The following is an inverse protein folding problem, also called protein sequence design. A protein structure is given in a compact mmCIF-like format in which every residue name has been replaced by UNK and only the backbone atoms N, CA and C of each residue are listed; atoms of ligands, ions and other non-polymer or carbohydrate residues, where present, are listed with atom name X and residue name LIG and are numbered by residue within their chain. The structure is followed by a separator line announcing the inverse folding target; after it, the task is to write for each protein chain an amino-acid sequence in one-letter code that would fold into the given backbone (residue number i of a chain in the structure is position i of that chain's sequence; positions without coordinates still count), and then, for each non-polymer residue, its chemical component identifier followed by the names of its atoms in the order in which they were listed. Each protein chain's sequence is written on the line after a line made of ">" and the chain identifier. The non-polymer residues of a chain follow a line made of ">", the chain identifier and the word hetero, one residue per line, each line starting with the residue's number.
data_IF_104336550613
#
_entry.id   IF_104336550613
#
_cell.length_a   1.000
_cell.length_b   1.000
_cell.length_c   1.000
_cell.angle_alpha   90.00
_cell.angle_beta   90.00
_cell.angle_gamma   90.00
#
_symmetry.space_group_name_H-M   'P 1'
#
loop_
_entity.id
_entity.type
_entity.pdbx_description
1 polymer ?
#
# COMPACT_ATOMS: atom_id res chain seq x y z
N UNK A 1 10.41 -59.57 -5.28
CA UNK A 1 10.35 -58.06 -5.51
C UNK A 1 10.55 -58.41 -7.42
N UNK A 2 9.24 -58.27 -7.81
CA UNK A 2 9.12 -58.11 -9.57
C UNK A 2 9.12 -56.89 -9.88
N UNK A 3 9.55 -56.38 -11.01
CA UNK A 3 9.60 -55.26 -11.34
C UNK A 3 8.73 -54.07 -11.44
N UNK A 4 7.18 -55.30 -11.19
CA UNK A 4 6.33 -54.14 -11.14
C UNK A 4 6.09 -53.63 -9.41
N UNK A 5 6.61 -54.23 -8.76
CA UNK A 5 6.74 -54.08 -7.03
C UNK A 5 7.33 -52.65 -7.02
N UNK A 6 8.31 -52.32 -7.84
CA UNK A 6 9.03 -51.48 -8.08
C UNK A 6 8.36 -50.68 -8.61
N UNK A 7 8.04 -50.32 -9.68
CA UNK A 7 7.26 -49.18 -10.51
C UNK A 7 6.02 -48.65 -9.68
N UNK A 8 5.42 -49.30 -8.85
CA UNK A 8 4.91 -48.81 -7.86
C UNK A 8 4.94 -48.06 -6.67
N UNK A 9 6.02 -48.47 -6.50
CA UNK A 9 6.34 -47.94 -5.16
C UNK A 9 7.03 -46.51 -5.95
N UNK A 10 7.90 -46.42 -6.79
CA UNK A 10 8.33 -45.08 -7.47
C UNK A 10 7.20 -44.19 -7.42
N UNK A 11 5.46 -44.46 -8.52
CA UNK A 11 5.21 -43.88 -8.53
C UNK A 11 4.29 -43.51 -7.24
N UNK A 12 4.19 -44.66 -5.84
CA UNK A 12 3.40 -44.27 -4.99
C UNK A 12 4.49 -42.55 -4.24
N UNK A 13 6.09 -42.84 -4.51
CA UNK A 13 6.66 -41.91 -3.84
C UNK A 13 6.82 -40.41 -4.70
N UNK A 14 6.26 -40.14 -5.91
CA UNK A 14 6.28 -39.59 -7.12
C UNK A 14 4.56 -38.46 -7.06
N UNK A 15 3.81 -39.47 -6.21
CA UNK A 15 2.50 -38.83 -5.69
C UNK A 15 2.53 -37.98 -4.09
N UNK A 16 3.68 -38.08 -3.11
CA UNK A 16 4.27 -37.50 -2.30
C UNK A 16 4.95 -36.36 -2.52
N UNK A 17 5.43 -36.18 -3.47
CA UNK A 17 6.52 -34.99 -3.81
C UNK A 17 5.61 -34.02 -4.44
N UNK A 18 4.01 -34.22 -4.26
CA UNK A 18 3.80 -33.01 -4.89
C UNK A 18 2.90 -32.05 -3.35
N UNK A 19 4.51 -31.60 -2.58
CA UNK A 19 4.52 -30.68 -2.11
C UNK A 19 4.34 -29.48 -2.70
N UNK A 20 2.97 -28.98 -1.79
CA UNK A 20 3.03 -27.61 -1.76
C UNK A 20 3.06 -26.81 -2.11
N UNK A 21 2.68 -25.96 -3.47
CA UNK A 21 2.83 -24.38 -3.65
C UNK A 21 2.49 -23.55 -2.31
N UNK A 22 3.63 -23.57 -1.45
CA UNK A 22 3.48 -22.41 -0.54
C UNK A 22 3.85 -21.25 -0.98
N UNK A 23 3.19 -20.37 -1.18
CA UNK A 23 2.90 -19.06 -1.10
C UNK A 23 3.00 -18.13 -2.75
N UNK A 24 2.10 -17.99 -3.21
CA UNK A 24 1.44 -17.51 -4.27
C UNK A 24 0.68 -16.69 -4.73
N UNK A 25 -0.45 -17.28 -4.01
CA UNK A 25 -1.79 -16.02 -4.06
C UNK A 25 -2.21 -15.79 -2.92
N UNK A 26 -0.84 -14.70 -2.61
CA UNK A 26 -1.62 -13.88 -1.36
C UNK A 26 -2.46 -12.72 -1.78
N UNK A 27 -3.80 -12.67 -2.08
CA UNK A 27 -4.31 -11.53 -3.09
C UNK A 27 -3.29 -10.40 -2.52
N UNK A 28 -3.70 -9.13 -3.52
CA UNK A 28 -3.33 -8.07 -3.99
C UNK A 28 -3.72 -7.30 -2.13
N UNK A 29 -4.91 -7.57 -1.82
CA UNK A 29 -5.33 -6.90 -0.89
C UNK A 29 -4.63 -7.15 0.66
N UNK A 30 -4.63 -8.67 0.79
CA UNK A 30 -3.30 -9.27 1.42
C UNK A 30 -2.28 -8.75 1.77
N UNK A 31 -1.29 -8.63 0.43
CA UNK A 31 0.22 -7.77 0.51
C UNK A 31 0.29 -6.68 0.74
N UNK A 32 -1.04 -5.78 0.52
CA UNK A 32 -1.60 -4.55 1.01
C UNK A 32 -1.46 -4.40 2.33
N UNK A 33 -2.29 -5.18 2.98
CA UNK A 33 -2.62 -5.26 4.51
C UNK A 33 -1.53 -5.62 5.10
N UNK A 34 -0.85 -6.33 4.80
CA UNK A 34 0.60 -7.10 5.42
C UNK A 34 2.43 -5.94 5.53
N UNK A 35 1.45 -5.14 3.90
CA UNK A 35 2.94 -3.99 4.25
C UNK A 35 2.31 -2.57 5.05
N UNK A 36 0.85 -2.64 4.69
CA UNK A 36 0.86 -1.25 6.15
C UNK A 36 0.96 -1.86 7.26
N UNK A 37 0.23 -3.02 7.74
CA UNK A 37 0.98 -3.40 9.26
C UNK A 37 2.67 -3.64 9.77
N UNK A 38 3.38 -4.04 8.44
CA UNK A 38 4.68 -3.88 8.31
C UNK A 38 5.45 -2.38 8.21
N UNK A 39 4.40 -1.93 8.21
CA UNK A 39 5.01 0.22 7.79
C UNK A 39 5.03 0.39 9.38
N UNK A 40 3.60 0.22 9.39
CA UNK A 40 3.21 1.05 11.15
C UNK A 40 3.64 0.25 11.93
N UNK A 41 4.51 -0.88 12.33
CA UNK A 41 5.31 -1.93 13.15
C UNK A 41 6.81 -1.74 13.34
N UNK A 42 7.05 -1.45 11.80
CA UNK A 42 8.87 -1.39 11.95
C UNK A 42 9.06 -1.05 11.38
N UNK A 43 8.33 0.31 10.47
CA UNK A 43 9.06 1.28 10.25
C UNK A 43 9.06 2.73 11.10
N UNK A 44 7.57 3.08 11.40
CA UNK A 44 6.83 4.45 11.75
C UNK A 44 7.32 4.03 13.67
N UNK A 45 7.56 2.80 13.70
CA UNK A 45 7.93 2.83 15.43
C UNK A 45 9.68 2.72 15.86
N UNK A 46 10.19 2.46 14.54
CA UNK A 46 11.71 2.08 14.80
C UNK A 46 13.31 2.91 14.15
N UNK A 47 12.12 3.77 13.00
CA UNK A 47 12.80 4.72 12.45
C UNK A 47 14.41 5.12 13.19
N UNK A 48 15.22 4.63 11.78
CA UNK A 48 16.08 4.45 11.88
C UNK A 48 17.08 4.98 10.31
N UNK A 49 18.00 6.58 10.89
CA UNK A 49 18.28 7.21 9.71
C UNK A 49 19.12 6.58 9.23
N UNK A 50 20.13 5.77 9.54
CA UNK A 50 21.16 4.90 8.71
C UNK A 50 21.22 3.93 8.49
N UNK A 51 19.43 3.52 8.04
CA UNK A 51 18.88 3.15 7.04
C UNK A 51 18.10 3.43 5.84
N UNK A 52 18.18 5.05 5.80
CA UNK A 52 17.91 5.69 4.34
C UNK A 52 19.11 5.82 3.90
N UNK A 53 18.02 5.97 2.31
CA UNK A 53 19.34 5.91 0.82
C UNK A 53 20.11 7.62 1.16
N UNK A 54 20.77 7.25 0.96
CA UNK A 54 21.87 8.37 0.35
C UNK A 54 21.29 8.66 -0.46
N UNK A 55 21.58 10.43 -1.16
CA UNK A 55 21.34 11.03 -2.42
C UNK A 55 21.68 9.94 -3.78
N UNK A 56 23.15 9.57 -3.22
CA UNK A 56 23.53 9.04 -4.82
C UNK A 56 22.91 7.71 -5.08
N UNK A 57 22.53 6.58 -4.36
CA UNK A 57 21.91 5.68 -4.05
C UNK A 57 20.28 5.98 -4.59
N UNK A 58 19.96 6.93 -3.81
CA UNK A 58 18.45 7.62 -4.40
C UNK A 58 18.75 7.64 -5.88
N UNK A 59 19.42 8.68 -6.76
CA UNK A 59 20.14 8.89 -8.07
C UNK A 59 20.10 8.06 -8.84
N UNK A 60 20.87 6.28 -8.09
CA UNK A 60 20.97 5.37 -8.94
C UNK A 60 19.61 4.65 -9.47
N UNK A 61 18.51 4.49 -8.44
CA UNK A 61 17.56 4.33 -8.73
C UNK A 61 16.73 5.04 -10.01
N UNK A 62 16.01 3.98 -11.35
CA UNK A 62 15.26 4.63 -12.17
C UNK A 62 13.92 5.19 -11.87
N UNK A 63 13.81 6.07 -13.01
CA UNK A 63 12.71 6.95 -12.71
C UNK A 63 11.08 6.48 -12.10
N UNK A 64 10.86 5.27 -11.96
CA UNK A 64 9.54 4.83 -11.89
C UNK A 64 9.70 4.18 -10.52
N UNK A 65 11.32 3.77 -10.04
CA UNK A 65 11.48 3.04 -8.72
C UNK A 65 11.77 4.03 -8.08
N UNK A 66 12.51 5.19 -8.44
CA UNK A 66 12.35 6.47 -7.66
C UNK A 66 11.29 6.91 -7.07
N UNK A 67 10.38 7.60 -7.93
CA UNK A 67 9.17 7.67 -7.84
C UNK A 67 8.20 7.05 -6.52
N UNK A 68 8.22 5.41 -6.75
CA UNK A 68 7.85 4.45 -5.63
C UNK A 68 8.20 5.12 -4.70
N UNK A 69 9.30 4.84 -4.17
CA UNK A 69 10.47 4.73 -3.10
C UNK A 69 9.52 6.30 -2.60
N UNK A 70 9.81 7.24 -3.66
CA UNK A 70 9.82 8.74 -2.87
C UNK A 70 8.02 8.60 -2.08
N UNK A 71 6.86 8.41 -2.90
CA UNK A 71 5.86 8.34 -2.55
C UNK A 71 5.57 7.05 -1.48
N UNK A 72 6.68 6.49 -1.37
CA UNK A 72 6.13 5.45 -0.07
C UNK A 72 7.04 6.44 1.00
N UNK A 73 7.74 6.46 1.02
CA UNK A 73 8.66 8.12 2.15
C UNK A 73 8.59 9.01 2.25
N UNK A 74 7.34 9.31 1.88
CA UNK A 74 6.90 10.86 1.84
C UNK A 74 5.59 10.11 2.92
N UNK A 75 4.91 8.91 2.53
CA UNK A 75 3.93 8.30 3.76
C UNK A 75 4.32 8.19 5.10
N UNK A 76 5.35 7.83 4.85
CA UNK A 76 6.15 7.13 6.34
C UNK A 76 6.19 8.39 7.26
N UNK A 77 6.86 9.73 6.41
CA UNK A 77 7.81 11.26 6.96
C UNK A 77 6.55 11.69 7.56
N UNK A 78 5.26 11.79 7.12
CA UNK A 78 3.91 12.03 7.36
C UNK A 78 3.40 11.46 8.65
N UNK A 79 3.24 10.18 8.76
CA UNK A 79 3.26 9.09 9.98
C UNK A 79 4.11 9.55 11.31
N UNK A 80 5.05 9.70 10.97
CA UNK A 80 6.23 9.73 11.95
C UNK A 80 5.90 12.30 12.39
N UNK A 81 5.59 12.58 11.59
CA UNK A 81 5.14 13.71 11.93
C UNK A 81 4.30 13.83 12.64
N UNK A 82 2.78 13.43 11.84
CA UNK A 82 1.91 13.30 12.54
C UNK A 82 1.64 12.98 14.37
N UNK A 83 2.75 11.82 14.69
CA UNK A 83 2.63 11.18 15.82
C UNK A 83 4.00 12.41 16.95
N UNK A 84 4.66 12.99 15.97
CA UNK A 84 5.32 14.28 17.02
C UNK A 84 4.53 15.41 17.05
N UNK A 85 3.75 15.79 16.12
CA UNK A 85 2.70 16.89 16.20
C UNK A 85 1.05 16.35 16.43
N UNK A 86 0.95 16.01 17.53
CA UNK A 86 -0.53 15.63 17.60
C UNK A 86 -1.76 16.61 17.28
N UNK A 87 -1.32 17.87 17.40
CA UNK A 87 -2.53 18.82 16.88
C UNK A 87 -2.20 19.32 15.60
N UNK A 88 -1.35 19.01 14.44
CA UNK A 88 -1.11 19.17 13.12
C UNK A 88 -2.01 18.61 12.82
N UNK A 89 -2.73 19.24 11.68
CA UNK A 89 -3.86 18.82 10.43
C UNK A 89 -3.29 17.66 9.74
N UNK A 90 -4.12 16.37 9.44
CA UNK A 90 -3.93 15.01 9.20
C UNK A 90 -4.12 15.00 7.91
N UNK A 91 -5.15 16.22 7.12
CA UNK A 91 -6.11 16.08 5.61
C UNK A 91 -4.42 16.10 4.83
N UNK A 92 -3.51 16.91 4.70
CA UNK A 92 -2.34 16.27 4.12
C UNK A 92 -1.86 14.53 3.82
N UNK A 93 -2.07 14.18 4.68
CA UNK A 93 -1.68 13.28 5.17
C UNK A 93 -3.06 11.84 4.65
N UNK A 94 -3.94 12.38 5.37
CA UNK A 94 -4.95 11.46 4.65
C UNK A 94 -4.89 11.28 2.56
N UNK A 95 -4.69 12.68 2.52
CA UNK A 95 -5.29 12.63 1.20
C UNK A 95 -3.72 11.59 0.34
N UNK A 96 -2.57 11.80 0.77
CA UNK A 96 -1.39 10.90 -0.05
C UNK A 96 -1.45 9.78 0.57
N UNK A 97 -2.52 9.26 1.61
CA UNK A 97 -2.31 7.58 1.69
C UNK A 97 -3.70 6.96 0.89
N UNK A 98 -4.49 8.08 0.46
CA UNK A 98 -5.24 7.91 -0.70
C UNK A 98 -4.99 7.57 -1.90
N UNK A 99 -4.09 8.89 -2.05
CA UNK A 99 -3.12 8.50 -3.42
C UNK A 99 -2.19 7.34 -4.01
N UNK A 100 -1.72 6.92 -2.64
CA UNK A 100 -0.76 5.82 -2.92
C UNK A 100 -1.28 4.77 -2.52
N UNK A 101 -2.60 4.34 -2.44
CA UNK A 101 -3.23 3.06 -2.26
C UNK A 101 -4.06 3.12 -3.17
N UNK A 102 -4.56 3.86 -3.64
CA UNK A 102 -5.60 4.40 -4.70
C UNK A 102 -4.50 3.95 -6.31
N UNK A 103 -3.56 3.57 -6.20
CA UNK A 103 -2.57 3.28 -7.39
C UNK A 103 -2.64 1.41 -7.24
N UNK A 104 -3.86 1.22 -8.03
CA UNK A 104 -4.14 -0.53 -8.12
C UNK A 104 -5.28 -0.75 -9.10
N UNK A 105 -5.62 -1.80 -9.27
CA UNK A 105 -6.35 -2.45 -10.63
C UNK A 105 -7.56 -1.85 -10.31
N UNK A 106 -8.35 -1.54 -9.31
CA UNK A 106 -9.17 -0.75 -9.07
C UNK A 106 -9.54 0.98 -8.79
N UNK A 107 -7.83 1.71 -9.20
CA UNK A 107 -8.10 3.04 -9.07
C UNK A 107 -8.52 3.38 -7.66
N UNK A 108 -8.90 3.01 -6.36
CA UNK A 108 -9.37 3.41 -5.12
C UNK A 108 -9.03 2.73 -4.51
N UNK A 109 -8.46 3.85 -3.16
CA UNK A 109 -8.27 3.26 -1.51
C UNK A 109 -9.55 2.64 -1.26
N UNK A 110 -9.60 1.88 -0.38
CA UNK A 110 -10.74 0.48 0.57
C UNK A 110 -10.56 0.34 1.85
N UNK A 111 -9.47 1.48 2.33
CA UNK A 111 -8.92 1.60 3.56
C UNK A 111 -9.57 1.68 4.42
N UNK A 112 -10.12 1.53 6.34
CA UNK A 112 -10.90 1.78 6.81
C UNK A 112 -10.35 2.54 7.40
N UNK A 113 -11.26 3.51 7.88
CA UNK A 113 -11.15 5.34 8.72
C UNK A 113 -9.81 4.19 10.08
N UNK A 114 -10.56 3.30 10.54
CA UNK A 114 -9.68 2.74 11.78
C UNK A 114 -8.48 2.77 11.32
N UNK A 115 -7.96 2.00 9.89
CA UNK A 115 -6.34 1.51 9.62
C UNK A 115 -5.96 2.95 9.45
N UNK A 116 -6.12 3.86 8.81
CA UNK A 116 -5.81 5.44 8.51
C UNK A 116 -5.53 5.76 10.00
N UNK A 117 -6.32 5.90 11.08
CA UNK A 117 -6.23 6.17 12.29
C UNK A 117 -4.63 5.87 13.14
N UNK A 118 -5.20 4.65 12.70
CA UNK A 118 -3.64 3.75 13.51
C UNK A 118 -2.61 4.18 13.46
N UNK A 119 -2.62 4.62 11.73
CA UNK A 119 -1.12 4.73 10.93
C UNK A 119 -0.83 6.47 11.00
N UNK A 120 -1.46 6.90 11.67
CA UNK A 120 -1.35 8.23 11.80
C UNK A 120 -1.21 8.78 12.88
N UNK A 121 -1.51 7.88 13.88
CA UNK A 121 -1.42 8.02 15.39
C UNK A 121 -2.75 9.20 15.83
N UNK A 122 -3.88 8.70 15.62
CA UNK A 122 -4.92 9.89 15.14
C UNK A 122 -6.80 8.87 16.00
N UNK A 123 -7.51 9.67 16.00
CA UNK A 123 -8.56 9.36 16.61
C UNK A 123 -9.16 8.75 14.67
N UNK A 124 -10.11 8.01 15.18
CA UNK A 124 -11.13 7.85 13.46
C UNK A 124 -11.63 8.97 13.33
N UNK A 125 -12.50 9.95 14.57
CA UNK A 125 -12.57 11.25 14.14
C UNK A 125 -12.37 11.96 12.99
N UNK A 126 -10.74 12.40 13.69
CA UNK A 126 -9.74 13.15 13.13
C UNK A 126 -9.64 13.17 11.41
N UNK A 127 -9.30 11.50 11.73
CA UNK A 127 -9.52 11.24 10.36
C UNK A 127 -10.39 10.89 8.84
N UNK A 128 -11.86 11.24 9.85
CA UNK A 128 -13.24 11.49 8.98
C UNK A 128 -13.49 12.46 8.95
N UNK A 129 -13.01 13.38 9.62
CA UNK A 129 -13.38 14.85 9.79
C UNK A 129 -12.37 15.45 8.49
N UNK A 130 -11.19 15.33 8.62
CA UNK A 130 -10.04 15.74 7.18
C UNK A 130 -10.57 15.00 6.05
N UNK A 131 -11.10 13.74 6.06
CA UNK A 131 -11.58 12.93 4.55
C UNK A 131 -13.32 13.58 3.97
N UNK A 132 -13.44 14.34 5.17
CA UNK A 132 -14.78 15.28 4.69
C UNK A 132 -14.76 16.33 3.85
N UNK A 133 -13.78 17.23 4.50
CA UNK A 133 -12.75 18.43 4.26
C UNK A 133 -12.42 18.11 2.86
N UNK A 134 -11.45 17.21 2.51
CA UNK A 134 -10.79 16.61 1.28
C UNK A 134 -11.69 16.50 0.38
N UNK A 135 -12.98 15.99 0.55
CA UNK A 135 -14.38 15.47 -0.55
C UNK A 135 -14.86 17.36 -0.99
N UNK A 136 -15.22 17.81 0.56
CA UNK A 136 -16.33 19.27 0.08
C UNK A 136 -15.04 20.31 -0.72
N UNK A 137 -13.60 20.08 -0.43
CA UNK A 137 -12.40 20.77 -1.30
C UNK A 137 -12.47 20.43 -3.00
N UNK A 138 -12.84 19.48 -3.03
CA UNK A 138 -12.69 18.79 -4.17
C UNK A 138 -11.54 17.90 -4.71
N UNK A 139 -10.61 18.13 -3.75
CA UNK A 139 -9.37 17.13 -3.98
C UNK A 139 -9.45 15.64 -3.74
N UNK A 140 -10.63 15.20 -3.49
CA UNK A 140 -10.92 13.44 -3.78
C UNK A 140 -11.93 13.57 -4.07
N UNK A 141 -12.45 12.24 -4.20
CA UNK A 141 -13.82 11.80 -4.07
C UNK A 141 -13.94 10.43 -3.15
N UNK A 142 -14.89 9.78 -2.78
CA UNK A 142 -15.02 8.95 -2.44
C UNK A 142 -16.99 8.36 -2.74
N UNK A 143 -16.78 7.03 -2.68
CA UNK A 143 -18.19 6.24 -2.69
C UNK A 143 -18.46 5.03 -1.63
N UNK A 144 -19.53 4.98 -1.61
CA UNK A 144 -20.15 3.95 -0.40
C UNK A 144 -19.83 2.89 -1.06
N UNK A 145 -18.83 1.69 -0.70
CA UNK A 145 -18.90 0.75 -1.18
C UNK A 145 -19.45 -0.67 0.04
N UNK A 146 -20.80 -0.98 0.04
CA UNK A 146 -21.42 -1.36 1.39
C UNK A 146 -21.02 -1.04 2.86
N UNK A 147 -19.95 -1.15 3.51
CA UNK A 147 -19.73 -0.92 5.14
C UNK A 147 -18.28 -0.49 5.15
N UNK A 148 -18.00 0.06 3.69
CA UNK A 148 -16.80 0.44 3.61
C UNK A 148 -16.94 2.26 2.92
N UNK A 149 -15.91 2.80 2.31
CA UNK A 149 -15.55 3.59 1.49
C UNK A 149 -14.23 3.42 0.11
N UNK A 150 -14.73 3.56 -0.89
CA UNK A 150 -13.69 3.43 -1.76
C UNK A 150 -13.38 5.44 -2.02
N UNK A 151 -11.82 5.95 -1.81
CA UNK A 151 -11.66 6.85 -1.91
C UNK A 151 -10.74 6.73 -2.95
N UNK A 152 -10.43 8.10 -3.81
CA UNK A 152 -9.70 8.08 -4.59
C UNK A 152 -9.20 9.87 -5.40
N UNK A 153 -8.34 10.24 -5.39
CA UNK A 153 -7.60 11.51 -5.68
C UNK A 153 -8.46 12.28 -6.83
N UNK A 154 -8.70 13.44 -6.87
CA UNK A 154 -8.75 14.30 -8.19
C UNK A 154 -7.44 14.36 -9.00
N UNK A 155 -7.20 13.36 -9.82
CA UNK A 155 -6.42 13.61 -10.67
C UNK A 155 -6.85 14.40 -12.08
N UNK A 156 -6.61 15.38 -12.42
CA UNK A 156 -6.80 16.10 -13.44
C UNK A 156 -6.32 15.57 -14.91
N UNK A 157 -7.27 15.52 -15.90
CA UNK A 157 -6.91 14.73 -17.48
C UNK A 157 -5.95 15.08 -17.78
N UNK A 158 -5.67 16.12 -18.20
CA UNK A 158 -4.63 16.94 -18.53
C UNK A 158 -2.81 16.01 -18.05
N UNK A 159 -2.77 15.86 -16.90
CA UNK A 159 -1.66 14.95 -16.62
C UNK A 159 -1.94 13.06 -16.92
N UNK A 160 -2.79 12.81 -17.50
CA UNK A 160 -3.12 11.74 -18.04
C UNK A 160 -2.80 11.55 -19.90
N UNK A 161 -2.82 13.06 -20.77
CA UNK A 161 -2.93 13.00 -22.01
C UNK A 161 -1.70 13.02 -22.85
N UNK A 162 -0.61 12.61 -22.23
CA UNK A 162 0.60 12.71 -22.89
C UNK A 162 1.10 10.87 -23.35
N UNK A 163 0.11 10.10 -23.35
CA UNK A 163 0.70 8.75 -23.79
C UNK A 163 -0.67 8.37 -24.82
N UNK A 164 -1.61 8.94 -25.22
CA UNK A 164 -2.70 8.19 -26.24
C UNK A 164 -2.04 8.24 -27.36
N UNK A 165 -0.84 8.51 -27.55
CA UNK A 165 -0.44 8.82 -29.28
C UNK A 165 0.32 8.16 -29.55
N UNK A 166 1.18 7.29 -28.77
CA UNK A 166 2.17 6.41 -28.60
C UNK A 166 2.11 5.12 -28.41
N UNK A 167 1.52 3.97 -29.28
CA UNK A 167 1.64 3.01 -29.31
C UNK A 167 0.36 2.37 -30.12
#
# INVERSE_FOLDING_TARGET
>A
MTAREREDAIVSDMKDRTSKPIDAQQSLAERKSKFIERLITEWVVRRCAEDALTRDELASLDSTQRIIAQKHSLLDNFAHFYRRNPCADVAPGCLLFVTVFADNNTGACMYSMERMAKFFSRSERAIRDAMHRLEDDGVMFRDKNGRSYACWPAVHRAFVSDRAHAS
#
